data_IF_523079425293
#
_entry.id   IF_523079425293
#
_cell.length_a   1.000
_cell.length_b   1.000
_cell.length_c   1.000
_cell.angle_alpha   90.00
_cell.angle_beta   90.00
_cell.angle_gamma   90.00
#
_symmetry.space_group_name_H-M   'P 1'
#
loop_
_entity.id
_entity.type
_entity.pdbx_description
1 polymer ?
#
# COMPACT_ATOMS: atom_id res chain seq x y z
N UNK A 1 4.54 64.25 -16.53
CA UNK A 1 4.80 63.27 -17.59
C UNK A 1 5.81 61.70 -16.46
N UNK A 2 4.89 60.96 -15.61
CA UNK A 2 4.33 59.73 -16.55
C UNK A 2 5.09 58.59 -16.38
N UNK A 3 5.01 58.00 -14.99
CA UNK A 3 5.22 56.78 -14.82
C UNK A 3 4.88 55.60 -15.60
N UNK A 4 5.93 54.40 -15.89
CA UNK A 4 5.50 53.26 -16.21
C UNK A 4 5.90 52.02 -15.77
N UNK A 5 5.73 51.27 -14.86
CA UNK A 5 5.63 50.02 -14.19
C UNK A 5 5.51 48.91 -15.23
N UNK A 6 6.30 48.12 -15.15
CA UNK A 6 6.69 46.95 -16.46
C UNK A 6 6.11 46.02 -15.00
N UNK A 7 5.12 45.24 -15.16
CA UNK A 7 3.88 44.24 -14.48
C UNK A 7 4.31 42.75 -15.22
N UNK A 8 5.40 42.32 -14.73
CA UNK A 8 5.47 40.61 -14.91
C UNK A 8 4.22 39.77 -14.61
N UNK A 9 3.37 39.82 -15.59
CA UNK A 9 2.68 38.82 -15.70
C UNK A 9 3.11 37.03 -15.50
N UNK A 10 2.43 36.05 -14.05
CA UNK A 10 2.27 34.93 -14.36
C UNK A 10 2.10 34.35 -15.17
N UNK A 11 2.57 33.10 -15.98
CA UNK A 11 1.74 32.24 -16.63
C UNK A 11 1.85 31.31 -15.77
N UNK A 12 0.64 30.85 -14.93
CA UNK A 12 0.45 29.81 -14.63
C UNK A 12 -0.09 28.50 -15.81
N UNK A 13 0.38 27.81 -16.14
CA UNK A 13 -0.12 26.86 -16.46
C UNK A 13 -1.18 26.50 -16.55
N UNK A 14 -2.41 26.25 -16.94
CA UNK A 14 -3.72 24.99 -15.56
C UNK A 14 -3.21 23.41 -15.66
N UNK A 15 -2.15 23.31 -16.28
CA UNK A 15 -2.51 21.70 -16.57
C UNK A 15 -1.74 20.86 -15.67
N UNK A 16 -0.79 21.23 -14.71
CA UNK A 16 -0.61 20.38 -13.18
C UNK A 16 -1.66 20.31 -12.42
N UNK A 17 -2.23 21.24 -12.14
CA UNK A 17 -2.85 20.64 -10.63
C UNK A 17 -3.90 19.88 -10.74
N UNK A 18 -4.42 19.40 -11.95
CA UNK A 18 -5.45 18.12 -11.99
C UNK A 18 -5.34 16.59 -12.02
N UNK A 19 -4.50 16.60 -11.98
CA UNK A 19 -3.87 15.01 -12.55
C UNK A 19 -4.33 13.90 -10.80
N UNK A 20 -3.40 14.85 -9.97
CA UNK A 20 -3.59 13.74 -8.65
C UNK A 20 -5.64 13.99 -8.16
N UNK A 21 -6.11 15.50 -8.70
CA UNK A 21 -7.15 15.64 -7.70
C UNK A 21 -8.07 14.39 -8.78
N UNK A 22 -7.91 14.01 -9.99
CA UNK A 22 -8.94 12.97 -10.86
C UNK A 22 -8.44 11.52 -10.52
N UNK A 23 -7.18 11.03 -10.19
CA UNK A 23 -6.57 9.99 -9.61
C UNK A 23 -7.65 9.64 -8.35
N UNK A 24 -7.71 10.44 -7.83
CA UNK A 24 -8.39 9.95 -6.32
C UNK A 24 -10.18 10.24 -5.79
N UNK A 25 -10.78 10.69 -6.60
CA UNK A 25 -11.79 11.54 -6.80
C UNK A 25 -12.90 10.58 -7.50
N UNK A 26 -12.95 9.39 -8.22
CA UNK A 26 -13.67 8.72 -8.63
C UNK A 26 -13.98 7.15 -7.94
N UNK A 27 -14.89 7.55 -7.02
CA UNK A 27 -15.19 6.81 -6.04
C UNK A 27 -16.58 7.69 -5.84
N UNK A 28 -17.90 7.79 -6.74
CA UNK A 28 -19.35 8.09 -6.24
C UNK A 28 -20.05 7.70 -7.34
N UNK A 29 -20.45 6.25 -7.04
CA UNK A 29 -22.15 6.31 -7.23
C UNK A 29 -22.56 5.64 -6.47
N UNK A 30 -23.81 5.99 -5.58
CA UNK A 30 -24.56 5.65 -4.74
C UNK A 30 -25.66 6.28 -4.57
N UNK A 31 -26.86 6.17 -5.09
CA UNK A 31 -28.25 6.71 -5.24
C UNK A 31 -29.35 6.10 -3.92
N UNK A 32 -29.88 6.61 -3.06
CA UNK A 32 -30.75 6.37 -1.74
C UNK A 32 -31.86 5.55 -2.66
N UNK A 33 -31.98 4.19 -1.88
CA UNK A 33 -33.08 3.68 -2.09
C UNK A 33 -33.64 3.47 -0.86
N UNK A 34 -35.46 4.44 -0.78
CA UNK A 34 -35.90 4.24 0.30
C UNK A 34 -36.82 3.03 1.40
N UNK A 35 -36.51 3.34 2.32
CA UNK A 35 -37.69 2.00 3.40
C UNK A 35 -38.62 2.01 2.66
N UNK A 36 -39.68 1.01 2.89
CA UNK A 36 -40.71 0.55 3.11
C UNK A 36 -40.98 -0.92 3.65
N UNK A 37 -41.88 -1.59 4.44
CA UNK A 37 -42.24 -3.03 4.80
C UNK A 37 -42.12 -3.65 5.81
N UNK A 38 -42.29 -2.84 6.92
CA UNK A 38 -42.36 -4.27 8.30
C UNK A 38 -43.53 -5.38 8.05
N UNK A 39 -43.40 -7.12 7.80
CA UNK A 39 -44.39 -7.68 8.20
C UNK A 39 -43.50 -8.54 9.41
N UNK A 40 -43.91 -8.82 10.52
CA UNK A 40 -43.92 -9.62 11.93
C UNK A 40 -44.62 -10.73 11.88
N UNK A 41 -43.84 -11.84 12.13
CA UNK A 41 -44.90 -12.97 12.69
C UNK A 41 -43.88 -14.16 13.02
N UNK A 42 -44.32 -14.01 14.42
CA UNK A 42 -44.37 -14.79 15.66
C UNK A 42 -43.56 -16.54 15.95
N UNK A 43 -42.94 -16.74 16.89
CA UNK A 43 -42.73 -17.63 17.84
C UNK A 43 -43.65 -18.82 17.74
N UNK A 44 -43.11 -20.43 17.36
CA UNK A 44 -43.43 -21.36 18.60
C UNK A 44 -42.82 -22.63 18.43
N UNK A 45 -42.98 -22.21 19.81
CA UNK A 45 -41.68 -23.32 20.82
C UNK A 45 -42.70 -24.59 20.80
N UNK A 46 -42.30 -25.74 21.02
CA UNK A 46 -42.28 -27.43 21.25
C UNK A 46 -41.74 -28.04 21.76
N UNK A 47 -41.98 -28.68 22.84
CA UNK A 47 -40.85 -29.76 23.60
C UNK A 47 -41.53 -30.73 23.68
N UNK A 48 -40.97 -31.40 23.76
CA UNK A 48 -41.33 -33.32 24.11
C UNK A 48 -40.19 -34.48 24.10
N UNK A 49 -39.98 -34.74 25.45
CA UNK A 49 -39.75 -35.82 26.00
C UNK A 49 -38.77 -37.20 24.79
N UNK A 50 -37.42 -37.65 25.84
CA UNK A 50 -36.97 -38.75 25.01
C UNK A 50 -37.94 -40.04 25.15
N UNK A 51 -37.23 -41.35 24.77
CA UNK A 51 -36.49 -42.15 25.70
C UNK A 51 -35.29 -42.99 24.67
N UNK A 52 -34.16 -43.19 25.45
CA UNK A 52 -33.30 -44.12 25.01
C UNK A 52 -33.01 -45.28 24.10
N UNK A 53 -32.45 -45.80 23.23
CA UNK A 53 -32.30 -46.93 23.41
C UNK A 53 -30.50 -47.14 22.76
N UNK A 54 -29.77 -48.12 23.65
CA UNK A 54 -28.66 -48.56 23.29
C UNK A 54 -28.38 -49.45 22.22
N UNK A 55 -28.08 -49.40 21.06
CA UNK A 55 -28.16 -50.37 20.43
C UNK A 55 -26.30 -50.81 20.27
N UNK A 56 -25.53 -51.55 20.85
CA UNK A 56 -24.48 -52.26 20.45
C UNK A 56 -24.06 -52.71 19.20
N UNK A 57 -23.40 -52.03 18.08
CA UNK A 57 -23.03 -53.03 16.80
C UNK A 57 -21.53 -52.81 16.78
N UNK A 58 -20.82 -53.93 17.19
CA UNK A 58 -19.56 -54.23 16.79
C UNK A 58 -19.51 -53.68 15.28
N UNK A 59 -18.22 -53.06 14.84
CA UNK A 59 -17.89 -52.90 13.17
C UNK A 59 -16.46 -52.43 13.47
N UNK A 60 -16.20 -53.82 12.62
CA UNK A 60 -14.70 -54.65 12.49
C UNK A 60 -13.57 -53.41 11.98
N UNK A 61 -12.95 -53.51 12.77
CA UNK A 61 -11.60 -52.32 12.72
C UNK A 61 -10.97 -52.89 11.21
N UNK A 62 -11.01 -52.77 10.38
CA UNK A 62 -9.88 -52.93 8.81
C UNK A 62 -8.86 -51.06 9.48
N UNK A 63 -7.69 -51.62 9.93
CA UNK A 63 -6.96 -50.64 10.43
C UNK A 63 -5.86 -50.27 8.93
N UNK A 64 -6.82 -49.28 8.38
CA UNK A 64 -6.08 -48.50 7.60
C UNK A 64 -4.82 -47.24 8.47
N UNK A 65 -3.88 -47.25 8.67
CA UNK A 65 -3.32 -46.55 8.79
C UNK A 65 -3.17 -45.53 8.42
N UNK A 66 -4.07 -44.40 8.25
CA UNK A 66 -3.83 -43.10 7.58
C UNK A 66 -2.84 -42.18 8.03
N UNK A 67 -1.59 -42.14 8.24
CA UNK A 67 -0.61 -40.81 9.02
C UNK A 67 -1.60 -39.72 8.40
N UNK A 68 -2.15 -39.13 9.63
CA UNK A 68 -2.16 -37.69 9.53
C UNK A 68 -1.31 -37.01 9.11
N UNK A 69 -1.37 -35.94 7.96
CA UNK A 69 -0.49 -35.39 7.54
C UNK A 69 0.14 -34.21 8.48
N UNK A 70 1.89 -34.32 8.76
CA UNK A 70 2.11 -33.17 9.69
C UNK A 70 2.24 -32.08 9.73
N UNK A 71 1.25 -31.20 10.72
CA UNK A 71 1.13 -30.21 10.74
C UNK A 71 2.73 -29.53 10.45
N UNK A 72 3.03 -29.08 9.40
CA UNK A 72 4.27 -28.17 9.16
C UNK A 72 3.89 -27.02 10.08
N UNK A 73 5.08 -26.71 10.76
CA UNK A 73 5.54 -25.70 11.58
C UNK A 73 5.40 -24.53 10.74
N UNK A 74 4.98 -23.11 11.44
CA UNK A 74 4.69 -21.52 10.54
C UNK A 74 5.59 -21.37 9.94
N UNK A 75 7.06 -21.36 10.08
CA UNK A 75 7.76 -20.99 9.79
C UNK A 75 8.31 -21.76 8.10
N UNK A 76 7.92 -23.25 8.26
CA UNK A 76 8.24 -24.23 7.21
C UNK A 76 6.91 -23.47 6.16
N UNK A 77 5.60 -23.22 6.57
CA UNK A 77 4.71 -22.62 5.61
C UNK A 77 5.04 -21.55 4.62
N UNK A 78 5.82 -20.57 5.70
CA UNK A 78 6.33 -19.05 5.23
C UNK A 78 7.60 -19.10 3.88
N UNK A 79 8.30 -20.40 4.54
CA UNK A 79 9.34 -20.41 3.62
C UNK A 79 9.06 -20.90 2.13
N UNK A 80 8.07 -21.61 1.94
CA UNK A 80 7.06 -22.44 0.91
C UNK A 80 6.64 -21.66 -0.18
N UNK A 81 6.38 -20.32 0.59
CA UNK A 81 5.18 -19.27 -0.23
C UNK A 81 6.05 -18.16 -0.40
N UNK A 82 7.16 -17.72 0.51
CA UNK A 82 7.83 -16.31 0.29
C UNK A 82 9.17 -16.89 -0.14
N UNK A 83 9.46 -17.04 -1.89
CA UNK A 83 9.83 -17.75 -2.48
C UNK A 83 10.67 -16.08 -3.05
N UNK A 84 12.33 -16.73 -3.45
CA UNK A 84 12.82 -15.35 -4.74
C UNK A 84 11.99 -15.23 -5.74
N UNK A 85 11.48 -16.19 -6.20
CA UNK A 85 10.56 -16.17 -7.19
C UNK A 85 9.00 -15.46 -7.39
N UNK A 86 8.71 -15.71 -6.25
CA UNK A 86 7.44 -14.53 -5.76
C UNK A 86 7.71 -13.39 -5.48
N UNK A 87 8.45 -12.50 -4.98
CA UNK A 87 9.10 -11.44 -5.12
C UNK A 87 9.72 -10.51 -6.25
N UNK A 88 10.34 -11.90 -7.05
CA UNK A 88 10.17 -11.88 -8.83
C UNK A 88 9.15 -11.54 -9.40
N UNK A 89 8.12 -12.04 -9.12
CA UNK A 89 6.74 -11.88 -9.37
C UNK A 89 6.16 -10.63 -9.58
N UNK A 90 6.61 -10.41 -8.15
CA UNK A 90 5.73 -9.13 -7.29
C UNK A 90 6.20 -7.86 -7.78
N UNK A 91 7.60 -7.62 -8.37
CA UNK A 91 8.36 -6.90 -8.54
C UNK A 91 7.94 -6.40 -9.99
N UNK A 92 8.04 -7.65 -10.57
CA UNK A 92 7.86 -7.91 -12.58
C UNK A 92 5.77 -7.49 -12.30
N UNK A 93 5.36 -7.72 -11.99
CA UNK A 93 3.73 -7.38 -12.19
C UNK A 93 3.70 -5.84 -11.61
N UNK A 94 4.34 -5.30 -10.95
CA UNK A 94 4.00 -4.27 -9.80
C UNK A 94 4.66 -2.98 -11.15
N UNK A 95 5.95 -3.05 -11.85
CA UNK A 95 6.27 -1.98 -12.65
C UNK A 95 6.76 -2.96 -14.01
N UNK A 96 5.58 -3.70 -14.20
CA UNK A 96 5.68 -3.85 -15.93
C UNK A 96 5.13 -2.76 -16.46
N UNK A 97 4.81 -1.86 -16.42
CA UNK A 97 4.35 -1.39 -17.09
C UNK A 97 5.27 0.20 -17.34
N UNK A 98 6.07 0.62 -16.70
CA UNK A 98 7.08 1.52 -16.92
C UNK A 98 7.75 0.64 -18.13
N UNK A 99 8.42 1.52 -18.86
CA UNK A 99 8.49 0.98 -20.76
C UNK A 99 9.90 1.32 -20.65
N UNK A 100 10.61 2.17 -19.75
CA UNK A 100 12.28 2.20 -19.56
C UNK A 100 12.97 2.77 -18.24
N UNK A 101 14.52 2.44 -18.63
CA UNK A 101 14.78 2.92 -16.93
C UNK A 101 14.82 4.48 -16.52
N UNK A 102 14.67 5.42 -17.46
CA UNK A 102 14.20 7.06 -17.27
C UNK A 102 12.74 6.81 -16.49
N UNK A 103 11.74 5.66 -16.90
CA UNK A 103 10.69 5.77 -16.15
C UNK A 103 10.84 5.36 -14.83
N UNK A 104 11.87 4.82 -14.31
CA UNK A 104 12.64 4.52 -13.15
C UNK A 104 12.63 5.52 -12.30
N UNK A 105 13.59 6.62 -13.08
CA UNK A 105 13.89 7.56 -12.56
C UNK A 105 12.69 8.87 -11.93
N UNK A 106 11.94 8.73 -12.85
CA UNK A 106 11.15 9.93 -12.75
C UNK A 106 9.56 9.26 -13.76
N UNK A 107 9.09 8.60 -13.29
CA UNK A 107 7.89 8.12 -13.99
C UNK A 107 7.03 9.15 -14.26
N UNK A 108 6.28 9.16 -15.59
CA UNK A 108 5.26 9.77 -15.80
C UNK A 108 4.41 9.75 -14.94
N UNK A 109 3.05 10.80 -15.18
CA UNK A 109 1.56 11.08 -14.78
C UNK A 109 1.12 10.08 -15.41
N UNK A 110 0.38 9.29 -16.97
CA UNK A 110 0.27 8.32 -17.35
C UNK A 110 0.76 6.82 -16.76
N UNK A 111 1.97 6.58 -16.48
CA UNK A 111 2.25 5.33 -15.60
C UNK A 111 1.94 5.19 -14.01
N UNK A 112 2.28 6.63 -13.72
CA UNK A 112 2.14 6.61 -11.75
C UNK A 112 0.09 6.23 -11.93
N UNK A 113 -0.09 6.84 -13.01
CA UNK A 113 -1.95 6.56 -12.90
C UNK A 113 -2.60 5.31 -12.92
N UNK A 114 -1.54 4.52 -13.11
CA UNK A 114 -1.72 2.69 -13.64
C UNK A 114 -1.68 2.06 -12.11
N UNK A 115 -0.73 2.61 -11.15
CA UNK A 115 -0.35 2.50 -9.87
C UNK A 115 -2.10 2.39 -9.14
N UNK A 116 -2.26 3.52 -9.48
CA UNK A 116 -3.46 4.48 -8.27
C UNK A 116 -4.93 3.80 -8.92
N UNK A 117 -4.50 3.29 -9.89
CA UNK A 117 -6.39 3.31 -10.71
C UNK A 117 -6.73 1.78 -10.51
N UNK A 118 -8.18 2.07 -10.19
CA UNK A 118 -8.70 0.51 -9.85
C UNK A 118 -8.94 0.12 -11.03
N UNK A 119 -8.48 -1.31 -11.34
CA UNK A 119 -8.46 -2.12 -12.38
C UNK A 119 -8.96 -3.84 -11.74
N UNK A 120 -9.73 -4.19 -12.34
CA UNK A 120 -10.53 -5.42 -11.85
C UNK A 120 -9.22 -6.55 -12.89
N UNK A 121 -8.75 -6.52 -13.64
CA UNK A 121 -7.83 -7.17 -14.52
C UNK A 121 -6.23 -7.55 -13.30
N UNK A 122 -6.12 -5.85 -13.23
CA UNK A 122 -4.76 -6.64 -12.47
C UNK A 122 -5.38 -6.61 -10.66
N UNK A 123 -6.43 -6.47 -10.49
CA UNK A 123 -7.31 -6.88 -9.32
C UNK A 123 -6.86 -8.13 -9.02
N UNK A 124 -7.68 -9.08 -9.82
CA UNK A 124 -7.93 -10.50 -10.57
C UNK A 124 -6.41 -11.18 -10.62
N UNK A 125 -5.29 -10.57 -11.04
CA UNK A 125 -3.99 -10.75 -11.79
C UNK A 125 -3.25 -10.82 -10.05
N UNK A 126 -3.24 -9.98 -9.18
CA UNK A 126 -2.75 -9.99 -7.94
C UNK A 126 -3.67 -11.31 -6.81
N UNK A 127 -4.65 -11.43 -6.76
CA UNK A 127 -5.31 -12.48 -6.33
C UNK A 127 -5.05 -14.06 -6.47
N UNK A 128 -4.32 -14.04 -7.81
CA UNK A 128 -4.19 -15.18 -8.32
C UNK A 128 -2.86 -15.73 -8.03
N UNK A 129 -1.81 -14.71 -8.14
CA UNK A 129 -0.54 -14.67 -8.00
C UNK A 129 -0.29 -14.41 -6.80
N UNK A 130 -0.57 -14.00 -5.98
CA UNK A 130 -0.39 -13.53 -4.41
C UNK A 130 -1.15 -13.66 -3.38
N UNK A 131 -2.48 -13.87 -3.30
CA UNK A 131 -3.21 -14.35 -2.26
C UNK A 131 -3.27 -15.33 -1.42
N UNK A 132 -2.08 -16.48 -2.02
CA UNK A 132 -2.10 -18.05 -1.23
C UNK A 132 -0.81 -17.51 -0.04
N UNK A 133 0.78 -16.77 -0.42
CA UNK A 133 0.92 -16.16 0.17
C UNK A 133 0.50 -15.05 1.35
N UNK A 134 -0.43 -14.04 1.06
CA UNK A 134 -1.35 -13.46 2.27
C UNK A 134 -2.17 -14.61 3.22
N UNK A 135 -2.64 -15.36 2.62
CA UNK A 135 -3.11 -16.23 3.32
C UNK A 135 -2.13 -16.68 4.43
N UNK A 136 -1.29 -17.55 4.05
CA UNK A 136 -0.73 -17.76 4.85
C UNK A 136 0.26 -16.90 5.54
N UNK A 137 0.81 -15.65 5.41
CA UNK A 137 0.77 -14.86 6.22
C UNK A 137 -0.21 -14.52 7.65
N UNK A 138 -1.14 -14.59 7.08
CA UNK A 138 -2.27 -14.36 7.84
C UNK A 138 -2.32 -15.42 8.92
N UNK A 139 -2.71 -16.52 8.19
CA UNK A 139 -2.80 -18.10 9.34
C UNK A 139 -1.89 -18.44 9.92
N UNK A 140 -0.88 -17.66 9.83
CA UNK A 140 0.71 -18.37 10.89
C UNK A 140 0.93 -17.21 11.49
N UNK A 141 0.08 -16.17 11.53
CA UNK A 141 0.07 -14.77 12.52
C UNK A 141 1.46 -14.31 12.53
N UNK A 142 2.34 -14.50 11.43
CA UNK A 142 3.38 -13.93 11.31
C UNK A 142 3.68 -12.98 11.68
N UNK A 143 5.28 -12.25 12.59
CA UNK A 143 5.80 -11.09 12.58
C UNK A 143 6.45 -10.63 11.53
N UNK A 144 6.71 -9.39 11.61
CA UNK A 144 7.58 -9.06 10.31
C UNK A 144 8.88 -9.63 10.44
N UNK A 145 9.70 -9.70 11.39
CA UNK A 145 10.99 -10.86 12.14
C UNK A 145 10.47 -11.74 11.47
N UNK A 146 9.21 -12.79 11.33
CA UNK A 146 9.50 -14.47 10.92
C UNK A 146 9.25 -13.92 9.07
N UNK A 147 8.51 -13.00 9.11
CA UNK A 147 8.68 -13.18 7.21
C UNK A 147 10.23 -12.38 6.62
N UNK A 148 10.62 -11.29 7.20
CA UNK A 148 12.19 -11.20 6.89
C UNK A 148 12.48 -12.72 7.16
N UNK A 149 12.41 -13.10 8.24
CA UNK A 149 13.30 -14.66 8.24
C UNK A 149 13.21 -15.79 7.23
N UNK A 150 12.14 -15.91 7.10
CA UNK A 150 11.63 -16.75 5.96
C UNK A 150 12.22 -16.05 4.88
N UNK A 151 12.23 -14.79 4.32
CA UNK A 151 12.21 -14.34 2.79
C UNK A 151 14.16 -14.57 3.10
N UNK A 152 14.70 -13.91 4.18
CA UNK A 152 16.25 -13.73 3.75
C UNK A 152 16.54 -12.67 2.79
N UNK A 153 16.01 -11.05 2.75
CA UNK A 153 16.28 -10.38 1.66
C UNK A 153 17.62 -10.03 1.19
N UNK A 154 18.17 -10.22 -0.25
CA UNK A 154 19.67 -10.35 -0.48
C UNK A 154 19.82 -8.88 -1.09
N UNK A 155 18.78 -8.17 -1.50
CA UNK A 155 19.11 -7.17 -2.30
C UNK A 155 17.69 -5.82 -1.81
N UNK A 156 18.10 -4.78 -2.50
CA UNK A 156 17.16 -3.70 -2.28
C UNK A 156 15.64 -3.96 -3.22
N UNK A 157 15.80 -4.70 -4.09
CA UNK A 157 14.36 -4.87 -4.68
C UNK A 157 13.70 -6.34 -3.88
N UNK A 158 14.40 -7.37 -2.95
CA UNK A 158 13.84 -8.04 -2.24
C UNK A 158 12.93 -7.77 -1.11
N UNK A 159 13.93 -6.11 -0.93
CA UNK A 159 12.62 -5.80 0.72
C UNK A 159 11.55 -5.29 -0.41
N UNK A 160 12.04 -4.15 -1.27
CA UNK A 160 10.95 -3.43 -1.92
C UNK A 160 9.67 -4.63 -2.11
N UNK A 161 9.95 -5.68 -3.00
CA UNK A 161 8.55 -7.11 -3.27
C UNK A 161 8.23 -6.95 -2.08
N UNK A 162 8.67 -7.48 -0.98
CA UNK A 162 8.19 -7.65 0.16
C UNK A 162 7.32 -6.57 0.71
N UNK A 163 7.70 -4.92 0.42
CA UNK A 163 7.21 -4.12 0.84
C UNK A 163 5.46 -4.21 -0.02
N UNK A 164 6.09 -4.00 -1.35
CA UNK A 164 4.59 -4.03 -2.12
C UNK A 164 3.64 -5.66 -2.14
N UNK A 165 4.46 -6.15 -1.77
CA UNK A 165 3.49 -7.94 -1.34
C UNK A 165 2.76 -7.84 -0.13
N UNK A 166 3.32 -6.56 0.50
CA UNK A 166 2.33 -6.78 2.09
C UNK A 166 1.55 -5.23 2.21
N UNK A 167 2.18 -4.07 1.24
CA UNK A 167 1.29 -3.02 1.38
C UNK A 167 0.52 -2.99 0.27
N UNK A 168 0.48 -2.84 -0.96
CA UNK A 168 0.41 -2.95 -2.09
C UNK A 168 -0.80 -3.88 -2.49
N UNK A 169 -0.18 -4.91 -3.04
CA UNK A 169 -1.02 -5.94 -3.09
C UNK A 169 -2.32 -6.30 -2.09
N UNK A 170 -2.58 -6.19 -1.31
CA UNK A 170 -3.35 -6.47 -0.32
C UNK A 170 -4.92 -5.50 -0.30
N UNK A 171 -4.34 -4.32 -1.16
CA UNK A 171 -5.28 -3.56 -1.34
C UNK A 171 -6.26 -3.59 -2.83
N UNK A 172 -5.16 -4.58 -3.51
CA UNK A 172 -5.92 -5.47 -4.99
C UNK A 172 -6.93 -6.73 -4.59
N UNK A 173 -6.16 -7.19 -3.26
CA UNK A 173 -6.70 -8.73 -3.12
C UNK A 173 -7.53 -8.54 -2.76
N UNK A 174 -8.14 -7.28 -1.47
CA UNK A 174 -8.77 -7.60 -0.37
C UNK A 174 -9.86 -6.23 -0.19
N UNK A 175 -10.95 -5.80 -1.30
CA UNK A 175 -11.62 -4.98 -1.61
C UNK A 175 -12.59 -4.81 -0.84
N UNK A 176 -13.42 -4.05 -1.00
CA UNK A 176 -14.41 -3.20 -0.18
C UNK A 176 -14.52 -3.82 1.25
N UNK A 177 -15.57 -4.93 1.89
CA UNK A 177 -15.80 -5.57 3.28
C UNK A 177 -14.46 -6.23 3.34
N UNK A 178 -13.58 -6.81 2.66
CA UNK A 178 -12.20 -7.53 3.00
C UNK A 178 -11.11 -6.75 3.78
N UNK A 179 -11.49 -5.36 3.41
CA UNK A 179 -10.21 -4.17 3.64
C UNK A 179 -9.82 -3.95 4.70
N UNK A 180 -10.97 -4.91 6.12
CA UNK A 180 -10.51 -4.70 7.27
C UNK A 180 -8.53 -5.55 7.82
N UNK A 181 -8.94 -6.37 6.61
CA UNK A 181 -7.41 -6.94 6.86
C UNK A 181 -6.09 -6.38 6.31
N UNK A 182 -6.10 -5.24 5.30
CA UNK A 182 -5.81 -4.35 4.66
C UNK A 182 -4.84 -3.79 6.12
N UNK A 183 -6.01 -2.66 6.60
CA UNK A 183 -5.71 -1.85 7.55
C UNK A 183 -5.00 -2.44 9.02
N UNK A 184 -5.75 -3.95 8.91
CA UNK A 184 -5.14 -4.44 10.97
C UNK A 184 -4.13 -5.43 10.84
N UNK A 185 -3.92 -5.70 9.32
CA UNK A 185 -2.86 -6.92 9.39
C UNK A 185 -1.60 -6.65 8.62
N UNK A 186 -1.95 -6.23 7.28
CA UNK A 186 -0.89 -5.73 6.21
C UNK A 186 -0.32 -4.48 6.16
N UNK A 187 -1.18 -3.22 6.94
CA UNK A 187 -0.29 -1.94 6.90
C UNK A 187 1.01 -1.83 8.46
N UNK A 188 0.44 -2.32 9.41
CA UNK A 188 1.52 -2.57 10.34
C UNK A 188 2.83 -4.00 10.12
N UNK A 189 2.47 -4.73 9.24
CA UNK A 189 3.41 -5.33 9.22
C UNK A 189 4.50 -4.97 7.89
N UNK A 190 4.49 -4.01 6.99
CA UNK A 190 4.43 -3.37 6.12
C UNK A 190 5.29 -1.90 6.54
N UNK A 191 5.17 -1.55 7.39
CA UNK A 191 5.50 -0.28 8.19
C UNK A 191 6.61 -0.91 8.94
N UNK A 192 6.69 -1.49 9.35
CA UNK A 192 7.53 -2.03 10.48
C UNK A 192 8.91 -2.77 9.42
N UNK A 193 8.71 -3.34 8.82
CA UNK A 193 9.57 -3.38 7.19
C UNK A 193 10.47 -2.59 6.28
N UNK A 194 9.66 -1.36 6.15
CA UNK A 194 9.88 -0.45 5.90
C UNK A 194 10.73 0.62 6.63
N UNK A 195 10.54 0.65 7.87
CA UNK A 195 11.70 0.97 8.99
C UNK A 195 12.78 0.16 8.74
N UNK A 196 12.62 -0.81 9.05
CA UNK A 196 13.52 -1.07 9.19
C UNK A 196 14.63 -1.77 7.83
N UNK A 197 13.99 -1.58 6.83
CA UNK A 197 15.11 -1.00 5.56
C UNK A 197 15.25 0.69 5.73
N UNK A 198 14.34 1.19 6.15
CA UNK A 198 15.32 2.35 6.40
C UNK A 198 16.74 2.44 7.54
N UNK A 199 16.24 1.58 8.24
CA UNK A 199 17.59 1.73 9.18
C UNK A 199 18.62 1.46 9.09
N UNK A 200 18.59 0.07 7.81
CA UNK A 200 19.60 -0.46 6.82
C UNK A 200 20.22 0.59 5.86
N UNK A 201 19.64 1.74 5.64
CA UNK A 201 19.76 2.33 4.69
C UNK A 201 19.54 1.75 2.85
N UNK A 202 18.45 0.73 2.54
CA UNK A 202 17.57 -0.20 1.59
C UNK A 202 17.56 1.08 0.84
N UNK A 203 16.78 2.20 0.63
CA UNK A 203 15.90 2.87 0.06
C UNK A 203 17.68 3.83 -0.56
N UNK A 204 18.53 4.07 0.52
CA UNK A 204 19.61 4.88 -0.20
C UNK A 204 20.96 4.24 -1.02
N UNK A 205 20.12 2.99 -1.29
CA UNK A 205 21.61 2.38 -2.10
C UNK A 205 21.53 2.90 -3.40
N UNK A 206 22.86 2.62 -3.98
CA UNK A 206 22.99 3.25 -5.43
C UNK A 206 21.65 2.78 -6.52
N UNK A 207 21.15 1.13 -6.37
CA UNK A 207 20.31 1.06 -7.68
C UNK A 207 18.90 1.78 -6.72
N UNK A 208 18.69 2.04 -5.84
CA UNK A 208 16.97 2.95 -5.50
C UNK A 208 17.34 3.94 -5.20
N UNK A 209 18.25 4.66 -5.16
CA UNK A 209 18.28 6.20 -4.59
C UNK A 209 18.30 7.04 -4.87
N UNK A 210 18.28 7.30 -6.35
CA UNK A 210 17.66 7.89 -7.52
C UNK A 210 16.73 7.64 -8.39
N UNK A 211 15.94 6.70 -7.61
CA UNK A 211 14.98 5.98 -8.79
C UNK A 211 13.39 6.05 -8.22
N UNK A 212 12.62 7.31 -8.07
CA UNK A 212 11.71 7.68 -7.68
C UNK A 212 10.85 6.43 -7.58
N UNK A 213 10.38 6.12 -8.73
CA UNK A 213 9.77 4.67 -9.01
C UNK A 213 9.93 3.61 -7.98
N UNK A 214 10.90 3.26 -7.25
CA UNK A 214 11.50 2.73 -6.10
C UNK A 214 10.86 3.38 -5.03
N UNK A 215 12.05 4.64 -4.71
CA UNK A 215 11.46 5.46 -3.52
C UNK A 215 10.28 5.54 -2.95
N UNK A 216 9.17 5.76 -3.84
CA UNK A 216 7.29 5.93 -3.56
C UNK A 216 7.38 4.67 -2.70
N UNK A 217 7.45 3.51 -3.41
CA UNK A 217 6.73 2.16 -2.42
C UNK A 217 7.51 1.79 -1.02
N UNK A 218 8.61 2.36 -0.92
CA UNK A 218 9.95 2.21 0.22
C UNK A 218 8.86 3.26 1.59
N UNK A 219 8.29 4.29 0.62
CA UNK A 219 7.64 5.03 1.94
C UNK A 219 6.18 4.99 2.06
N UNK A 220 5.42 4.62 0.76
CA UNK A 220 3.93 4.52 1.34
C UNK A 220 3.58 3.84 2.77
N UNK A 221 4.20 2.72 2.97
CA UNK A 221 3.40 2.45 4.22
C UNK A 221 3.63 3.09 5.47
N UNK A 222 5.04 4.34 5.72
CA UNK A 222 4.67 5.03 6.65
C UNK A 222 3.62 6.17 6.37
N UNK A 223 3.02 6.43 4.94
CA UNK A 223 2.06 7.34 4.77
C UNK A 223 0.78 6.56 5.15
N UNK A 224 0.44 5.37 4.95
CA UNK A 224 -0.20 4.52 5.43
C UNK A 224 -0.65 4.49 7.37
N UNK A 225 0.34 4.77 7.76
CA UNK A 225 0.13 4.49 9.04
C UNK A 225 -0.69 5.90 9.83
N UNK A 226 -1.23 5.07 11.11
CA UNK A 226 -2.35 6.08 11.91
C UNK A 226 -1.20 6.27 13.28
N UNK A 227 -0.16 6.90 12.76
CA UNK A 227 1.12 7.67 13.76
C UNK A 227 1.46 8.79 13.47
N UNK A 228 1.36 9.74 14.64
CA UNK A 228 1.85 11.37 14.17
C UNK A 228 3.09 11.40 14.17
N UNK A 229 3.71 10.04 14.60
CA UNK A 229 5.51 10.14 14.88
C UNK A 229 5.68 9.24 13.61
N UNK A 230 5.08 8.99 12.80
CA UNK A 230 5.47 7.88 11.79
C UNK A 230 5.46 8.97 10.59
N UNK A 231 4.25 9.93 10.47
CA UNK A 231 4.13 10.91 9.84
C UNK A 231 5.17 11.82 9.77
N UNK A 232 5.75 12.40 11.09
CA UNK A 232 6.66 12.67 10.86
C UNK A 232 8.01 12.71 10.56
N UNK A 233 8.47 11.27 10.80
CA UNK A 233 9.81 10.39 9.80
C UNK A 233 9.31 10.61 8.42
N UNK A 234 8.16 10.34 7.87
CA UNK A 234 7.87 10.00 6.55
C UNK A 234 8.26 12.17 5.79
N UNK A 235 7.46 12.35 6.66
CA UNK A 235 8.04 14.29 6.16
C UNK A 235 9.51 14.32 6.27
N UNK A 236 10.43 14.23 6.47
CA UNK A 236 11.48 13.90 6.67
C UNK A 236 12.46 13.13 5.59
N UNK A 237 11.76 11.96 5.73
CA UNK A 237 12.30 10.81 4.39
C UNK A 237 11.73 11.82 2.54
N UNK A 238 10.94 12.30 3.01
CA UNK A 238 10.40 13.10 1.68
C UNK A 238 11.53 14.32 1.37
N UNK A 239 11.67 14.87 2.50
CA UNK A 239 12.42 16.38 2.32
C UNK A 239 14.25 15.39 1.64
N UNK A 240 14.73 14.50 2.17
CA UNK A 240 15.71 13.53 2.38
C UNK A 240 15.57 12.95 0.76
N UNK A 241 14.06 12.60 0.11
CA UNK A 241 14.50 12.14 -1.41
C UNK A 241 14.67 13.21 -1.92
N UNK A 242 14.25 14.31 -1.95
CA UNK A 242 14.18 15.76 -2.42
C UNK A 242 15.38 16.36 -2.54
N UNK A 243 16.29 16.20 -1.03
CA UNK A 243 17.77 16.49 -0.79
C UNK A 243 18.64 15.81 -2.05
N UNK A 244 18.55 14.64 -1.82
CA UNK A 244 19.13 13.68 -2.96
C UNK A 244 18.83 13.75 -4.18
N UNK A 245 18.28 13.93 -4.63
CA UNK A 245 17.47 14.27 -6.26
C UNK A 245 18.26 15.32 -7.05
N UNK A 246 18.24 16.89 -5.53
CA UNK A 246 18.58 18.00 -5.45
C UNK A 246 20.81 18.19 -6.18
N UNK A 247 21.36 17.15 -4.66
CA UNK A 247 22.35 17.03 -5.10
C UNK A 247 23.17 16.25 -6.27
N UNK A 248 21.95 15.15 -6.71
CA UNK A 248 22.65 14.85 -7.78
C UNK A 248 22.57 15.56 -9.15
N UNK A 249 21.58 16.57 -9.39
CA UNK A 249 21.27 17.47 -10.25
C UNK A 249 22.34 18.78 -10.57
N UNK A 250 22.93 18.60 -9.11
CA UNK A 250 24.09 20.04 -8.92
C UNK A 250 25.49 19.51 -8.90
N UNK A 251 25.37 17.84 -9.08
CA UNK A 251 27.13 17.62 -9.13
C UNK A 251 27.51 17.76 -10.39
N UNK A 252 28.57 17.93 -10.65
CA UNK A 252 29.69 17.90 -12.15
C UNK A 252 29.48 16.36 -12.64
N UNK A 253 28.68 17.29 -13.91
CA UNK A 253 29.20 15.75 -14.49
C UNK A 253 30.19 14.39 -14.72
N UNK A 254 31.20 15.34 -14.98
CA UNK A 254 32.61 14.31 -14.53
C UNK A 254 33.06 13.96 -13.30
N UNK A 255 32.31 14.12 -12.62
CA UNK A 255 32.41 13.36 -11.04
C UNK A 255 31.13 12.02 -11.06
N UNK A 256 30.58 12.31 -11.73
CA UNK A 256 29.12 11.10 -11.65
C UNK A 256 29.74 9.81 -11.76
N UNK A 257 29.43 9.23 -10.89
CA UNK A 257 29.50 7.73 -11.08
C UNK A 257 28.50 6.89 -12.40
N UNK A 258 28.56 6.02 -13.08
CA UNK A 258 28.01 5.26 -13.72
C UNK A 258 26.29 5.60 -13.51
N UNK A 259 25.88 4.86 -12.33
CA UNK A 259 24.37 4.61 -12.08
C UNK A 259 24.28 5.94 -11.60
N UNK A 260 24.83 7.12 -11.10
CA UNK A 260 24.74 8.93 -11.01
C UNK A 260 24.00 9.44 -12.59
N UNK A 261 25.47 9.11 -13.42
CA UNK A 261 25.16 9.19 -14.92
C UNK A 261 24.16 8.82 -15.76
N UNK A 262 23.62 7.78 -15.30
CA UNK A 262 22.28 7.25 -15.68
C UNK A 262 20.85 8.26 -15.07
N UNK A 263 20.89 8.43 -14.18
CA UNK A 263 19.97 9.15 -13.60
C UNK A 263 19.90 10.58 -14.13
N UNK A 264 20.91 10.97 -14.10
CA UNK A 264 21.17 12.10 -13.92
C UNK A 264 20.58 12.65 -15.58
N UNK A 265 20.82 11.48 -16.61
CA UNK A 265 20.71 11.91 -17.57
C UNK A 265 18.78 12.02 -17.83
N UNK A 266 18.52 10.77 -17.40
CA UNK A 266 17.40 11.13 -16.88
C UNK A 266 16.19 12.24 -16.71
N UNK A 267 16.90 12.97 -15.87
CA UNK A 267 16.85 14.30 -15.39
C UNK A 267 16.46 15.04 -15.97
N UNK A 268 16.49 15.22 -17.41
CA UNK A 268 16.53 16.41 -18.43
C UNK A 268 15.94 17.70 -18.22
N UNK A 269 14.42 17.71 -17.96
CA UNK A 269 13.73 18.40 -17.47
C UNK A 269 13.93 19.14 -15.99
N UNK A 270 14.41 20.04 -15.28
CA UNK A 270 14.56 20.20 -13.48
C UNK A 270 13.43 20.58 -12.84
N UNK A 271 12.59 21.57 -13.90
CA UNK A 271 11.63 22.07 -13.87
C UNK A 271 10.17 20.71 -13.00
N UNK A 272 10.43 20.25 -14.19
CA UNK A 272 9.00 18.04 -13.86
C UNK A 272 9.70 17.70 -12.27
N UNK A 273 10.75 17.67 -12.47
CA UNK A 273 11.44 17.14 -10.97
C UNK A 273 11.07 17.96 -10.07
N UNK A 274 11.84 19.01 -9.91
CA UNK A 274 10.87 20.01 -8.36
C UNK A 274 8.92 19.89 -8.25
N UNK A 275 8.55 20.19 -9.27
CA UNK A 275 7.19 19.45 -9.32
C UNK A 275 7.20 18.62 -8.64
N UNK A 276 7.46 17.41 -9.39
CA UNK A 276 7.44 16.19 -8.44
C UNK A 276 7.53 15.83 -7.26
N UNK A 277 8.85 16.54 -6.85
CA UNK A 277 9.07 16.52 -5.76
C UNK A 277 8.18 17.36 -4.77
N UNK A 278 8.52 18.26 -4.92
CA UNK A 278 7.24 19.27 -4.16
C UNK A 278 5.82 18.87 -4.16
N UNK A 279 4.95 18.02 -5.29
CA UNK A 279 3.48 17.34 -5.55
C UNK A 279 3.91 15.89 -3.91
N UNK A 280 5.03 15.23 -3.96
CA UNK A 280 4.77 14.44 -3.24
C UNK A 280 5.18 14.43 -1.47
N UNK A 281 5.85 15.67 -1.61
CA UNK A 281 6.31 16.41 -0.26
C UNK A 281 4.66 17.06 0.89
N UNK A 282 3.66 17.47 -0.36
CA UNK A 282 2.37 18.17 0.06
C UNK A 282 1.30 16.96 0.30
N UNK A 283 1.57 15.84 -0.60
CA UNK A 283 0.71 14.77 -0.36
C UNK A 283 1.09 14.05 1.14
N UNK A 284 1.91 13.73 1.31
CA UNK A 284 2.43 13.09 2.65
C UNK A 284 2.01 14.35 3.92
N UNK A 285 2.16 15.93 3.44
CA UNK A 285 1.57 16.52 4.65
C UNK A 285 0.48 16.84 4.66
N UNK A 286 -0.40 16.36 3.73
CA UNK A 286 -2.12 16.26 3.82
C UNK A 286 -2.39 15.16 4.55
N UNK A 287 -1.61 14.10 4.40
CA UNK A 287 -2.09 12.74 5.45
C UNK A 287 -1.83 12.76 6.74
N UNK A 288 -0.37 14.01 6.50
CA UNK A 288 -0.31 14.22 8.19
C UNK A 288 -1.28 15.03 8.94
N UNK A 289 -1.87 15.76 8.37
CA UNK A 289 -3.17 16.90 8.59
C UNK A 289 -3.87 15.72 9.28
N UNK A 290 -4.20 14.77 8.09
CA UNK A 290 -5.87 14.29 9.17
C UNK A 290 -5.17 13.57 10.41
N UNK A 291 -4.06 12.80 10.42
CA UNK A 291 -3.55 11.84 11.69
C UNK A 291 -3.57 12.38 12.73
N UNK A 292 -3.04 14.28 12.70
CA UNK A 292 -2.58 15.00 13.47
C UNK A 292 -4.25 15.52 14.15
N UNK A 293 -4.65 15.60 13.21
CA UNK A 293 -6.56 15.73 13.51
C UNK A 293 -7.20 14.91 14.13
N UNK A 294 -7.55 13.49 14.14
CA UNK A 294 -8.09 12.47 14.55
C UNK A 294 -7.46 11.34 15.14
N UNK A 295 -6.02 11.64 15.07
CA UNK A 295 -5.59 10.42 15.39
C UNK A 295 -5.26 9.28 14.58
N UNK A 296 -6.18 9.13 13.43
CA UNK A 296 -6.55 7.89 12.37
C UNK A 296 -7.01 8.30 11.54
N UNK A 297 -7.11 7.76 10.79
CA UNK A 297 -7.83 7.99 9.16
C UNK A 297 -9.77 7.61 9.02
N UNK A 298 -10.15 8.60 9.18
CA UNK A 298 -12.07 8.69 8.92
C UNK A 298 -12.65 7.46 8.57
N UNK A 299 -12.30 7.69 7.27
CA UNK A 299 -12.57 6.35 6.10
C UNK A 299 -12.42 5.18 6.29
N UNK A 300 -11.30 4.63 7.06
CA UNK A 300 -11.16 3.00 7.43
C UNK A 300 -12.10 2.52 8.82
N UNK A 301 -12.83 3.65 9.56
CA UNK A 301 -13.60 3.22 10.86
C UNK A 301 -14.46 2.35 10.19
N UNK A 302 -15.47 2.14 9.57
CA UNK A 302 -16.17 1.36 8.66
C UNK A 302 -15.81 -0.33 9.08
N UNK A 303 -14.42 -0.43 7.90
CA UNK A 303 -14.15 -1.73 7.97
C UNK A 303 -13.52 -2.25 8.83
N UNK A 304 -12.99 -0.89 9.71
CA UNK A 304 -12.44 -1.49 11.40
C UNK A 304 -13.56 -1.22 12.15
N UNK A 305 -14.94 -1.78 12.16
CA UNK A 305 -15.95 -1.67 13.07
C UNK A 305 -15.85 -0.56 13.79
N UNK A 306 -14.96 0.14 13.88
CA UNK A 306 -15.22 1.22 14.44
C UNK A 306 -16.52 2.58 14.64
N UNK A 307 -16.80 3.07 15.76
CA UNK A 307 -17.63 4.47 15.76
C UNK A 307 -16.89 5.57 15.23
N UNK A 308 -17.40 5.99 14.68
CA UNK A 308 -16.94 7.21 13.85
C UNK A 308 -17.45 8.74 15.12
N UNK A 309 -16.52 9.60 15.26
CA UNK A 309 -17.01 10.59 15.97
C UNK A 309 -18.01 11.66 15.37
N UNK A 310 -18.87 12.70 15.73
CA UNK A 310 -19.68 13.63 14.91
C UNK A 310 -18.51 14.51 13.98
N UNK A 311 -17.51 14.61 14.59
CA UNK A 311 -16.49 15.65 13.43
C UNK A 311 -15.46 14.12 12.62
N UNK A 312 -15.40 13.36 12.41
CA UNK A 312 -14.98 12.53 11.40
C UNK A 312 -16.41 12.26 10.53
N UNK A 313 -17.26 12.16 11.17
CA UNK A 313 -18.73 12.26 9.80
C UNK A 313 -19.03 13.28 9.52
N UNK A 314 -18.79 14.91 9.71
CA UNK A 314 -18.66 16.07 9.25
C UNK A 314 -17.91 15.82 7.87
N UNK A 315 -16.59 15.90 8.61
CA UNK A 315 -15.15 15.92 7.34
C UNK A 315 -15.66 14.65 6.32
N UNK A 316 -16.24 13.77 6.43
CA UNK A 316 -16.12 13.04 5.41
C UNK A 316 -17.40 13.72 4.32
N UNK A 317 -18.59 13.74 5.22
CA UNK A 317 -19.55 14.31 4.79
C UNK A 317 -19.69 15.37 3.91
N UNK A 318 -18.63 16.48 4.13
CA UNK A 318 -18.08 17.36 3.69
C UNK A 318 -16.76 17.33 2.38
N UNK A 319 -16.49 15.70 1.94
CA UNK A 319 -15.85 15.48 1.27
C UNK A 319 -14.49 15.56 1.67
N UNK A 320 -14.20 15.60 2.81
CA UNK A 320 -12.97 15.29 3.74
C UNK A 320 -11.83 14.39 2.29
N UNK A 321 -10.86 14.50 3.09
CA UNK A 321 -10.13 13.82 1.86
C UNK A 321 -9.44 12.31 2.69
N UNK A 322 -10.02 11.13 1.68
CA UNK A 322 -9.07 9.86 1.68
C UNK A 322 -8.27 9.04 1.08
N UNK A 323 -7.82 8.43 1.73
CA UNK A 323 -6.10 8.06 0.87
C UNK A 323 -6.31 6.33 1.49
N UNK A 324 -5.56 5.67 0.52
CA UNK A 324 -5.70 3.80 0.51
C UNK A 324 -7.13 3.36 -0.05
#
# INVERSE_FOLDING_TARGET
MSSAQVSCRSVTSPGGLDMFRRLFQSSRILRPVSRTGLVSLSARTLSIGRPALRQTVQRTQLGIFHSAPKRMSSTSALKQELTPTLLENVHKLWFEHLGDEESLVLPKGSEMGKWFAKNEEFDQACVMQFRPALETIINSEASASDILSAVSPSSAMDWLSVIILLDQIPRNCYRGDESKVVFGRFDPLAEEIALQAFQQGIPTQPSTKHRMAYRIWFHMPLMHSESLAVHEQAVKVQEDIARDMNELLAKDPSRLTDEESKCHSALSNQGDVQSFLTQNLDFEKRHKVIIERFGRYPHRNQALGRKSTLEEIEYLTNGGETFG
#
